data_IF_790227182396
#
_entry.id   IF_790227182396
#
_cell.length_a   1.000
_cell.length_b   1.000
_cell.length_c   1.000
_cell.angle_alpha   90.00
_cell.angle_beta   90.00
_cell.angle_gamma   90.00
#
_symmetry.space_group_name_H-M   'P 1'
#
loop_
_entity.id
_entity.type
_entity.pdbx_description
1 polymer ?
#
# COMPACT_ATOMS: atom_id res chain seq x y z
N UNK A 1 17.45 4.53 -6.38
CA UNK A 1 17.51 5.01 -7.87
C UNK A 1 16.28 3.68 -8.44
N UNK A 2 14.92 3.71 -8.78
CA UNK A 2 14.68 3.09 -9.11
C UNK A 2 14.58 2.19 -10.42
N UNK A 3 15.56 3.10 -11.36
CA UNK A 3 16.34 2.56 -12.79
C UNK A 3 17.30 1.75 -12.28
N UNK A 4 18.10 1.45 -11.28
CA UNK A 4 19.17 1.09 -10.65
C UNK A 4 18.54 -0.39 -10.31
N UNK A 5 17.63 -0.49 -9.77
CA UNK A 5 16.72 -1.58 -9.48
C UNK A 5 17.07 -3.19 -10.74
N UNK A 6 17.43 -4.11 -10.22
CA UNK A 6 17.84 -5.68 -10.88
C UNK A 6 16.67 -6.35 -10.18
N UNK A 7 16.07 -6.70 -12.07
CA UNK A 7 15.09 -7.79 -12.21
C UNK A 7 15.06 -8.85 -11.07
N UNK A 8 16.32 -8.91 -10.81
CA UNK A 8 16.49 -10.50 -10.81
C UNK A 8 17.09 -10.68 -9.20
N UNK A 9 16.02 -12.26 -8.82
CA UNK A 9 16.72 -11.86 -7.53
C UNK A 9 17.84 -12.41 -7.29
N UNK A 10 18.44 -11.92 -5.94
CA UNK A 10 19.61 -12.02 -5.46
C UNK A 10 19.52 -13.91 -4.88
N UNK A 11 20.67 -14.57 -5.08
CA UNK A 11 20.75 -16.18 -4.11
C UNK A 11 20.27 -15.84 -2.80
N UNK A 12 20.69 -14.93 -1.81
CA UNK A 12 20.70 -14.84 -0.47
C UNK A 12 18.80 -14.86 -0.43
N UNK A 13 18.06 -13.95 -0.80
CA UNK A 13 16.78 -13.69 -0.78
C UNK A 13 16.18 -15.22 -1.21
N UNK A 14 16.30 -15.71 -2.30
CA UNK A 14 16.38 -17.24 -2.65
C UNK A 14 16.12 -18.38 -1.36
N UNK A 15 17.25 -18.49 -1.21
CA UNK A 15 18.03 -19.66 0.10
C UNK A 15 17.05 -19.11 1.35
N UNK A 16 16.78 -18.01 1.72
CA UNK A 16 15.78 -17.00 3.10
C UNK A 16 14.47 -17.77 2.45
N UNK A 17 13.78 -16.95 1.56
CA UNK A 17 12.35 -17.67 1.29
C UNK A 17 11.96 -18.85 1.05
N UNK A 18 13.10 -19.69 0.84
CA UNK A 18 13.12 -21.50 0.93
C UNK A 18 13.32 -21.81 1.58
N UNK A 19 13.99 -21.30 2.97
CA UNK A 19 13.79 -21.83 4.28
C UNK A 19 12.54 -21.31 5.06
N UNK A 20 12.25 -20.43 4.61
CA UNK A 20 11.10 -19.94 5.46
C UNK A 20 9.46 -21.02 4.78
N UNK A 21 9.95 -21.44 3.88
CA UNK A 21 8.60 -22.09 3.02
C UNK A 21 8.84 -23.51 3.51
N UNK A 22 10.07 -24.34 3.29
CA UNK A 22 10.62 -25.77 3.85
C UNK A 22 10.19 -25.57 5.58
N UNK A 23 9.84 -24.66 6.55
CA UNK A 23 9.80 -24.90 7.61
C UNK A 23 7.82 -25.47 7.49
N UNK A 24 7.55 -24.96 6.86
CA UNK A 24 5.83 -25.08 6.59
C UNK A 24 5.29 -26.55 5.57
N UNK A 25 6.25 -26.39 4.63
CA UNK A 25 6.31 -28.05 3.77
C UNK A 25 7.29 -28.46 3.70
N UNK A 26 7.51 -29.34 4.39
CA UNK A 26 8.69 -30.14 4.44
C UNK A 26 9.11 -31.22 3.24
N UNK A 27 7.86 -31.53 2.26
CA UNK A 27 7.97 -32.38 1.20
C UNK A 27 8.33 -31.48 -0.49
N UNK A 28 8.78 -29.66 -0.11
CA UNK A 28 8.82 -28.78 -1.03
C UNK A 28 10.10 -29.38 -1.73
N UNK A 29 9.65 -29.54 -3.28
CA UNK A 29 10.82 -29.65 -4.38
C UNK A 29 11.28 -28.58 -4.45
N UNK A 30 12.84 -28.30 -4.16
CA UNK A 30 13.47 -27.26 -4.63
C UNK A 30 14.47 -27.19 -5.85
N UNK A 31 14.37 -26.62 -6.53
CA UNK A 31 15.09 -26.13 -7.54
C UNK A 31 16.63 -26.02 -7.80
N UNK A 32 17.55 -26.60 -8.30
CA UNK A 32 18.82 -26.53 -8.05
C UNK A 32 19.20 -25.06 -8.34
N UNK A 33 18.56 -24.70 -10.16
CA UNK A 33 18.50 -23.15 -10.37
C UNK A 33 17.40 -22.89 -9.86
N UNK A 34 17.77 -21.57 -9.14
CA UNK A 34 16.50 -20.58 -8.50
C UNK A 34 16.02 -19.63 -9.94
N UNK A 35 15.07 -19.08 -10.15
CA UNK A 35 14.42 -18.41 -11.17
C UNK A 35 12.90 -17.92 -10.06
N UNK A 36 13.22 -16.41 -10.42
CA UNK A 36 12.16 -15.44 -9.96
C UNK A 36 12.10 -14.34 -10.81
N UNK A 37 11.60 -12.99 -10.04
CA UNK A 37 11.26 -12.16 -10.46
C UNK A 37 11.44 -10.74 -9.26
N UNK A 38 12.12 -9.68 -9.29
CA UNK A 38 12.58 -9.06 -8.18
C UNK A 38 11.87 -7.67 -8.91
N UNK A 39 10.98 -7.29 -8.01
CA UNK A 39 9.59 -6.04 -8.31
C UNK A 39 10.02 -4.88 -7.17
N UNK A 40 10.01 -3.30 -7.11
CA UNK A 40 10.12 -2.58 -6.42
C UNK A 40 8.64 -2.70 -5.59
N UNK A 41 8.76 -2.12 -4.62
CA UNK A 41 7.43 -1.55 -3.82
C UNK A 41 7.13 0.60 -3.94
N UNK A 42 6.28 0.67 -4.33
CA UNK A 42 6.25 2.43 -3.84
C UNK A 42 6.22 2.60 -2.19
N UNK A 43 6.81 2.81 -1.12
CA UNK A 43 7.01 2.89 -0.01
C UNK A 43 6.83 3.75 0.98
N UNK A 44 5.71 4.37 1.60
CA UNK A 44 5.69 5.41 2.35
C UNK A 44 6.28 4.71 3.87
N UNK A 45 6.92 6.14 4.38
CA UNK A 45 7.35 5.66 5.66
C UNK A 45 6.84 4.73 7.09
N UNK A 46 5.67 5.12 6.83
CA UNK A 46 4.44 4.40 7.88
C UNK A 46 3.95 3.03 7.19
N UNK A 47 4.70 2.28 5.69
CA UNK A 47 3.47 1.37 5.35
C UNK A 47 2.37 1.96 4.99
N UNK A 48 1.76 2.72 5.30
CA UNK A 48 0.52 2.75 4.44
C UNK A 48 0.21 4.00 3.78
N UNK A 49 -0.75 3.78 2.97
CA UNK A 49 -1.34 3.80 1.51
C UNK A 49 -1.26 5.47 2.01
N UNK A 50 -1.20 6.49 0.81
CA UNK A 50 -2.20 7.76 0.57
C UNK A 50 -3.07 8.07 -0.13
N UNK A 51 -3.95 7.94 -0.07
CA UNK A 51 -5.46 8.61 -0.46
C UNK A 51 -5.61 9.70 -0.20
N UNK A 52 -5.31 10.99 -1.51
CA UNK A 52 -5.01 12.16 -0.75
C UNK A 52 -5.85 13.82 -1.77
N UNK A 53 -6.19 14.39 -1.82
CA UNK A 53 -5.66 15.63 -2.68
C UNK A 53 -4.24 16.15 -2.68
N UNK A 54 -3.59 16.55 -3.30
CA UNK A 54 -2.28 16.91 -3.53
C UNK A 54 -2.84 18.63 -3.59
N UNK A 55 -1.85 19.78 -2.88
CA UNK A 55 -1.86 21.44 -3.25
C UNK A 55 -2.31 21.42 -4.38
N UNK A 56 -2.63 20.83 -5.79
CA UNK A 56 -2.84 20.94 -6.96
C UNK A 56 -4.41 21.04 -7.32
N UNK A 57 -4.97 22.26 -7.27
CA UNK A 57 -6.53 21.70 -7.64
C UNK A 57 -6.69 20.94 -8.85
N UNK A 58 -8.16 19.59 -8.44
CA UNK A 58 -8.30 18.34 -9.39
C UNK A 58 -6.89 17.31 -9.50
N UNK A 59 -6.23 17.93 -8.70
CA UNK A 59 -5.41 16.34 -8.60
C UNK A 59 -4.96 15.67 -7.65
N UNK A 60 -5.47 14.35 -7.63
CA UNK A 60 -6.30 13.44 -6.75
C UNK A 60 -5.06 12.00 -7.03
N UNK A 61 -4.37 11.79 -5.55
CA UNK A 61 -3.53 10.85 -5.62
C UNK A 61 -4.04 9.31 -4.99
N UNK A 62 -3.28 8.15 -5.66
CA UNK A 62 -3.73 7.00 -4.76
C UNK A 62 -2.38 6.12 -4.65
N UNK A 63 -1.83 6.09 -3.78
CA UNK A 63 0.05 6.10 -4.04
C UNK A 63 0.61 5.36 -2.14
N UNK A 64 1.53 4.83 -2.93
CA UNK A 64 2.37 4.26 -1.56
C UNK A 64 1.80 3.11 -0.90
N UNK A 65 1.51 1.89 -1.98
CA UNK A 65 0.72 1.21 -1.68
C UNK A 65 1.29 -0.09 -0.93
N UNK A 66 2.94 -0.11 -0.66
CA UNK A 66 3.58 -0.77 -0.31
C UNK A 66 3.37 -2.53 -0.19
N UNK A 67 3.23 -2.82 -1.61
CA UNK A 67 3.44 -4.17 -2.04
C UNK A 67 1.78 -4.72 -1.60
N UNK A 68 0.76 -4.05 -0.40
CA UNK A 68 -0.01 -5.08 -0.51
C UNK A 68 -1.85 -4.59 -0.14
N UNK A 69 -1.31 -3.70 -1.59
CA UNK A 69 -2.97 -3.00 -1.58
C UNK A 69 -4.45 -3.72 -2.43
N UNK A 70 -3.52 -4.54 -3.21
CA UNK A 70 -4.41 -5.35 -4.26
C UNK A 70 -5.31 -5.53 -3.83
N UNK A 71 -5.48 -6.54 -2.88
CA UNK A 71 -6.81 -7.14 -2.15
C UNK A 71 -8.09 -5.58 -2.03
N UNK A 72 -7.07 -4.28 -1.83
CA UNK A 72 -8.04 -3.05 -1.30
C UNK A 72 -8.48 -2.44 -2.52
N UNK A 73 -8.07 -2.89 -3.96
CA UNK A 73 -8.35 -2.17 -5.21
C UNK A 73 -9.60 -1.54 -5.45
N UNK A 74 -10.62 -2.15 -5.11
CA UNK A 74 -12.13 -1.59 -5.30
C UNK A 74 -12.60 -0.91 -3.96
N UNK A 75 -12.25 -0.85 -2.55
CA UNK A 75 -12.43 -0.01 -2.42
C UNK A 75 -11.92 0.79 -2.53
N UNK A 76 -10.39 1.23 -2.57
CA UNK A 76 -9.75 2.51 -2.95
C UNK A 76 -10.46 3.17 -3.74
N UNK A 77 -11.33 2.51 -4.89
CA UNK A 77 -12.32 3.25 -6.00
C UNK A 77 -13.43 3.74 -5.06
N UNK A 78 -13.74 3.35 -4.52
CA UNK A 78 -14.59 4.01 -3.61
C UNK A 78 -13.94 4.84 -2.66
N UNK A 79 -13.19 5.12 -2.38
CA UNK A 79 -12.43 6.12 -1.55
C UNK A 79 -12.44 7.27 -2.39
N UNK A 80 -11.76 7.09 -3.08
CA UNK A 80 -11.49 8.01 -3.84
C UNK A 80 -12.37 8.99 -4.52
N UNK A 81 -13.39 7.93 -5.22
CA UNK A 81 -14.74 8.50 -5.60
C UNK A 81 -15.36 9.45 -4.38
N UNK A 82 -15.49 9.07 -3.37
CA UNK A 82 -16.09 10.12 -2.43
C UNK A 82 -15.20 11.00 -2.04
N UNK A 83 -13.74 11.06 -2.06
CA UNK A 83 -12.86 12.18 -1.76
C UNK A 83 -12.66 13.14 -3.00
N UNK A 84 -13.09 12.71 -4.21
CA UNK A 84 -12.93 13.84 -4.89
C UNK A 84 -14.72 14.52 -4.99
N UNK A 85 -15.66 13.84 -5.27
CA UNK A 85 -17.18 14.04 -4.60
C UNK A 85 -17.10 15.55 -3.95
N UNK A 86 -16.41 14.83 -2.53
CA UNK A 86 -16.63 15.63 -1.64
C UNK A 86 -15.60 17.17 -1.58
N UNK A 87 -14.66 17.33 -2.54
CA UNK A 87 -13.19 18.21 -2.56
C UNK A 87 -14.33 19.05 -3.65
N UNK A 88 -14.46 18.42 -4.91
CA UNK A 88 -15.27 19.04 -5.94
C UNK A 88 -16.43 20.11 -5.26
N UNK A 89 -17.41 19.41 -4.11
CA UNK A 89 -18.51 20.13 -3.66
C UNK A 89 -18.00 20.95 -2.88
N UNK A 90 -16.65 21.67 -2.62
CA UNK A 90 -16.22 22.52 -1.62
C UNK A 90 -15.60 22.47 -0.71
N UNK A 91 -15.23 21.07 -0.29
CA UNK A 91 -15.34 20.20 1.04
C UNK A 91 -13.66 20.71 1.57
N UNK A 92 -13.21 21.20 2.34
CA UNK A 92 -11.95 21.33 3.00
C UNK A 92 -11.01 19.89 3.54
N UNK A 93 -11.09 18.94 3.02
CA UNK A 93 -10.19 17.79 3.31
C UNK A 93 -9.34 17.88 4.51
N UNK A 94 -8.08 19.21 3.86
CA UNK A 94 -7.27 19.42 4.97
C UNK A 94 -7.61 19.66 6.41
N UNK A 95 -8.52 20.67 6.39
CA UNK A 95 -9.00 21.16 7.79
C UNK A 95 -9.84 20.26 8.28
N UNK A 96 -10.97 19.57 7.38
CA UNK A 96 -11.48 18.44 8.30
C UNK A 96 -11.69 17.26 7.45
N UNK A 97 -10.61 15.94 7.83
CA UNK A 97 -10.89 15.03 6.96
C UNK A 97 -12.47 14.05 6.86
N UNK A 98 -12.36 14.07 4.80
CA UNK A 98 -13.67 13.35 4.42
C UNK A 98 -13.92 11.83 5.70
N UNK A 99 -14.99 11.18 5.75
CA UNK A 99 -15.40 10.36 6.60
C UNK A 99 -16.69 9.34 5.90
N UNK A 100 -16.23 8.07 5.60
CA UNK A 100 -16.94 7.37 4.84
C UNK A 100 -17.47 6.00 5.94
N UNK A 101 -18.92 6.22 5.54
CA UNK A 101 -19.76 5.32 6.18
C UNK A 101 -19.81 3.43 5.30
N UNK A 102 -18.64 2.71 5.87
CA UNK A 102 -18.44 1.70 5.37
C UNK A 102 -20.54 0.76 5.26
N UNK A 103 -20.81 0.62 4.12
CA UNK A 103 -22.23 -0.24 4.20
C UNK A 103 -22.56 -1.28 4.40
N UNK A 104 -21.16 -2.11 4.78
CA UNK A 104 -21.47 -3.58 5.26
C UNK A 104 -21.16 -3.55 6.57
N UNK A 105 -20.10 -2.88 6.90
CA UNK A 105 -19.56 -3.09 8.57
C UNK A 105 -19.91 -2.34 9.41
N UNK A 106 -20.92 -1.12 8.72
CA UNK A 106 -20.77 -0.37 9.64
C UNK A 106 -20.38 0.75 10.36
N UNK A 107 -19.32 0.35 9.97
CA UNK A 107 -18.13 1.51 10.80
C UNK A 107 -17.70 2.59 9.82
N UNK A 108 -16.95 3.91 10.53
CA UNK A 108 -16.53 4.74 9.60
C UNK A 108 -15.51 4.48 9.33
N UNK A 109 -15.20 5.27 8.09
CA UNK A 109 -13.83 5.14 7.34
C UNK A 109 -13.16 6.84 7.47
N UNK A 110 -12.37 7.27 8.71
CA UNK A 110 -11.78 8.23 8.09
C UNK A 110 -10.61 8.15 7.25
N UNK A 111 -10.44 9.46 6.45
CA UNK A 111 -9.52 9.32 5.62
C UNK A 111 -8.22 10.00 5.77
N UNK A 112 -8.14 11.08 7.19
CA UNK A 112 -7.02 11.25 7.89
C UNK A 112 -5.87 10.73 8.03
N UNK A 113 -6.58 9.42 8.61
CA UNK A 113 -5.50 8.32 8.28
C UNK A 113 -4.98 7.94 7.24
N UNK A 114 -5.42 8.41 6.14
CA UNK A 114 -4.84 8.30 4.34
C UNK A 114 -3.64 9.51 3.93
N UNK A 115 -4.27 10.71 4.65
CA UNK A 115 -3.61 11.92 4.69
C UNK A 115 -2.29 11.56 4.26
N UNK A 116 -1.90 12.78 3.12
CA UNK A 116 -0.44 13.17 2.65
C UNK A 116 -0.11 13.95 3.80
N UNK A 117 -0.82 14.42 4.77
CA UNK A 117 -0.17 15.67 6.20
C UNK A 117 -0.68 14.64 7.13
N UNK A 118 -0.70 13.61 7.30
CA UNK A 118 -0.70 12.58 8.81
C UNK A 118 0.73 12.47 9.24
N UNK A 119 0.24 12.55 10.70
CA UNK A 119 1.85 12.09 11.41
C UNK A 119 1.99 10.49 10.78
N UNK A 120 3.58 10.37 10.82
CA UNK A 120 3.61 8.90 10.17
C UNK A 120 3.93 8.47 11.44
N UNK A 121 3.55 7.18 11.66
CA UNK A 121 3.28 6.55 12.44
C UNK A 121 4.41 5.40 12.80
N UNK A 122 5.48 5.40 13.95
CA UNK A 122 6.40 4.64 13.71
C UNK A 122 6.14 2.96 13.83
N UNK A 123 6.15 2.87 12.67
CA UNK A 123 6.07 1.38 12.22
C UNK A 123 6.72 0.58 12.00
N UNK A 124 7.25 -0.43 12.83
CA UNK A 124 8.19 -2.14 12.33
C UNK A 124 7.52 -2.52 10.95
N UNK A 125 6.47 -2.33 10.65
CA UNK A 125 5.25 -3.30 9.67
C UNK A 125 6.42 -3.32 8.45
N UNK A 126 6.21 -4.41 7.70
CA UNK A 126 7.05 -5.26 6.39
C UNK A 126 6.13 -5.58 6.01
N UNK A 127 5.97 -5.43 4.23
CA UNK A 127 5.13 -6.67 3.69
C UNK A 127 4.66 -8.33 4.22
N UNK A 128 5.73 -8.26 5.03
CA UNK A 128 5.79 -9.71 5.57
C UNK A 128 5.81 -9.95 6.94
N UNK A 129 5.25 -8.57 7.76
CA UNK A 129 4.95 -8.56 8.87
C UNK A 129 6.39 -8.23 9.65
#
# INVERSE_FOLDING_TARGET
DPDAISPTPTVACFQAQVWRAARRLPDLAIPLRPTGLAGAYDVTPDWMPVYDRTSLDGFYVAIGTSGNQFKNAPLVGEVIRELVDACESGHDHDAEPVRIRCRHTGHDLDLGAFSRLRAHSPTTGTVLG
#
